data_IF_652224801595
#
_entry.id   IF_652224801595
#
_cell.length_a   1.000
_cell.length_b   1.000
_cell.length_c   1.000
_cell.angle_alpha   90.00
_cell.angle_beta   90.00
_cell.angle_gamma   90.00
#
_symmetry.space_group_name_H-M   'P 1'
#
loop_
_entity.id
_entity.type
_entity.pdbx_description
1 polymer ?
#
# COMPACT_ATOMS: atom_id res chain seq x y z
N UNK A 1 -38.45 0.54 46.23
CA UNK A 1 -36.99 1.22 45.93
C UNK A 1 -36.60 1.27 44.62
N UNK A 2 -36.46 1.95 43.62
CA UNK A 2 -36.22 1.96 42.59
C UNK A 2 -35.30 3.33 42.48
N UNK A 3 -34.23 2.78 41.40
CA UNK A 3 -33.39 3.81 40.69
C UNK A 3 -31.88 4.75 41.45
N UNK A 4 -31.69 2.92 41.97
CA UNK A 4 -30.27 4.11 42.23
C UNK A 4 -29.05 3.16 40.84
N UNK A 5 -29.09 2.21 40.21
CA UNK A 5 -28.15 1.89 39.18
C UNK A 5 -28.41 2.86 37.72
N UNK A 6 -29.91 3.34 37.85
CA UNK A 6 -29.78 3.91 36.51
C UNK A 6 -28.98 5.10 36.06
N UNK A 7 -28.82 6.10 37.37
CA UNK A 7 -28.30 7.16 37.05
C UNK A 7 -26.32 6.71 36.83
N UNK A 8 -26.31 6.56 37.43
CA UNK A 8 -24.48 5.66 37.09
C UNK A 8 -24.42 5.26 35.93
N UNK A 9 -25.48 4.22 35.28
CA UNK A 9 -25.18 3.96 33.84
C UNK A 9 -25.37 5.09 32.54
N UNK A 10 -26.13 5.97 33.13
CA UNK A 10 -26.63 7.12 32.24
C UNK A 10 -25.78 7.82 32.34
N UNK A 11 -25.31 8.26 33.45
CA UNK A 11 -23.85 9.56 33.46
C UNK A 11 -22.55 8.48 32.57
N UNK A 12 -22.19 7.25 32.55
CA UNK A 12 -21.49 6.93 31.96
C UNK A 12 -21.83 6.54 30.96
N UNK A 13 -22.64 6.23 29.80
CA UNK A 13 -23.27 6.21 29.10
C UNK A 13 -22.99 7.91 28.11
N UNK A 14 -23.53 8.76 28.89
CA UNK A 14 -23.28 9.83 28.85
C UNK A 14 -21.48 11.01 28.41
N UNK A 15 -21.00 10.37 29.64
CA UNK A 15 -19.46 10.36 29.65
C UNK A 15 -18.87 9.45 27.95
N UNK A 16 -19.15 8.55 27.80
CA UNK A 16 -18.75 7.91 26.74
C UNK A 16 -19.16 8.41 25.58
N UNK A 17 -20.47 8.78 25.59
CA UNK A 17 -20.52 9.70 24.44
C UNK A 17 -20.30 11.05 23.92
N UNK A 18 -20.10 11.69 24.91
CA UNK A 18 -18.94 13.00 25.21
C UNK A 18 -17.45 12.66 24.07
N UNK A 19 -17.15 11.54 25.15
CA UNK A 19 -15.89 11.20 24.49
C UNK A 19 -15.68 10.40 22.86
N UNK A 20 -16.85 10.17 22.70
CA UNK A 20 -16.87 9.29 21.15
C UNK A 20 -17.29 10.72 20.44
N UNK A 21 -17.96 12.04 20.47
CA UNK A 21 -18.27 13.07 20.06
C UNK A 21 -16.46 13.84 19.90
N UNK A 22 -16.04 14.06 21.29
CA UNK A 22 -14.62 14.86 21.26
C UNK A 22 -13.32 14.24 20.21
N UNK A 23 -13.67 12.82 20.13
CA UNK A 23 -12.37 12.07 19.60
C UNK A 23 -13.10 12.24 17.68
N UNK A 24 -14.46 12.51 17.65
CA UNK A 24 -14.70 12.43 15.91
C UNK A 24 -15.01 13.79 15.99
N UNK A 25 -14.88 14.82 16.81
CA UNK A 25 -14.64 16.34 16.33
C UNK A 25 -12.57 16.53 15.88
N UNK A 26 -12.02 15.95 17.29
CA UNK A 26 -10.04 15.91 16.77
C UNK A 26 -9.74 14.98 15.90
N UNK A 27 -10.24 14.19 15.22
CA UNK A 27 -10.02 13.67 14.30
C UNK A 27 -10.37 14.13 12.94
N UNK A 28 -11.58 15.07 12.54
CA UNK A 28 -12.22 15.98 11.73
C UNK A 28 -11.04 17.47 11.70
N UNK A 29 -10.52 17.89 12.88
CA UNK A 29 -9.55 18.59 12.91
C UNK A 29 -8.40 18.17 12.64
N UNK A 30 -7.95 17.90 12.94
CA UNK A 30 -6.51 17.22 12.15
C UNK A 30 -6.62 16.22 11.18
N UNK A 31 -7.75 15.93 10.35
CA UNK A 31 -7.79 15.49 9.13
C UNK A 31 -7.35 16.39 8.29
N UNK A 32 -7.80 17.85 8.49
CA UNK A 32 -7.72 18.77 7.93
C UNK A 32 -6.27 19.00 7.32
N UNK A 33 -5.34 18.81 8.03
CA UNK A 33 -4.13 19.43 8.07
C UNK A 33 -2.93 17.57 8.00
N UNK A 34 -1.91 18.27 7.70
CA UNK A 34 -0.80 17.28 7.85
C UNK A 34 -0.79 17.13 8.98
N UNK A 35 -0.18 15.99 9.35
CA UNK A 35 0.17 15.50 10.76
C UNK A 35 1.67 15.38 10.46
N UNK A 36 1.79 16.49 11.59
CA UNK A 36 3.61 17.05 12.32
C UNK A 36 4.63 16.04 13.00
N UNK A 37 3.44 15.82 13.84
CA UNK A 37 3.82 15.25 15.55
C UNK A 37 3.71 13.31 15.53
N UNK A 38 2.86 13.06 14.32
CA UNK A 38 2.93 11.41 14.95
C UNK A 38 3.79 11.20 13.89
N UNK A 39 4.73 9.62 14.25
CA UNK A 39 5.17 8.79 13.40
C UNK A 39 4.09 9.05 12.50
N UNK A 40 4.95 8.98 11.00
CA UNK A 40 3.67 8.43 9.77
C UNK A 40 4.03 6.91 9.55
N UNK A 41 3.17 6.39 8.92
CA UNK A 41 2.53 5.20 9.07
C UNK A 41 2.91 5.26 7.04
N UNK A 42 4.59 4.12 6.98
CA UNK A 42 4.65 3.76 5.68
C UNK A 42 4.66 2.46 4.93
N UNK A 43 4.09 2.17 3.78
CA UNK A 43 3.85 1.13 3.25
C UNK A 43 4.23 0.79 2.07
N UNK A 44 4.45 -0.25 1.41
CA UNK A 44 5.60 -0.17 0.15
C UNK A 44 4.76 -1.34 -0.51
N UNK A 45 4.59 -1.36 -1.90
CA UNK A 45 3.48 -1.82 -2.72
C UNK A 45 3.54 -1.49 -4.25
N UNK A 46 3.16 -1.90 -4.71
CA UNK A 46 2.60 -1.79 -6.62
C UNK A 46 1.26 -1.14 -6.91
N UNK A 47 0.90 -0.46 -7.72
CA UNK A 47 -0.10 -0.42 -7.95
C UNK A 47 -0.59 -0.78 -9.29
N UNK A 48 -1.57 -1.99 -9.18
CA UNK A 48 -2.20 -2.29 -10.76
C UNK A 48 -3.44 -1.40 -11.08
N UNK A 49 -3.40 -0.98 -12.25
CA UNK A 49 -4.48 -0.28 -12.54
C UNK A 49 -5.30 -1.27 -13.54
N UNK A 50 -6.45 -1.72 -13.06
CA UNK A 50 -7.65 -2.17 -13.85
C UNK A 50 -7.57 -2.20 -15.08
N UNK A 51 -7.50 -0.76 -15.54
CA UNK A 51 -7.65 -0.41 -17.00
C UNK A 51 -6.46 -0.90 -18.19
N UNK A 52 -5.69 -0.83 -17.53
CA UNK A 52 -4.27 -0.93 -18.46
C UNK A 52 -3.62 -2.46 -18.31
N UNK A 53 -4.25 -3.16 -16.96
CA UNK A 53 -3.68 -4.48 -16.51
C UNK A 53 -2.27 -4.53 -16.52
N UNK A 54 -1.83 -3.34 -16.14
CA UNK A 54 -0.06 -3.03 -15.37
C UNK A 54 -0.05 -1.95 -14.61
N UNK A 55 0.93 -2.02 -13.68
CA UNK A 55 1.58 -1.49 -12.85
C UNK A 55 1.69 0.23 -13.03
N UNK A 56 1.20 1.08 -11.97
CA UNK A 56 1.76 2.53 -11.92
C UNK A 56 3.15 2.54 -12.29
N UNK A 57 4.03 3.40 -13.16
CA UNK A 57 5.31 3.55 -13.00
C UNK A 57 5.85 4.78 -12.86
N UNK A 58 7.07 5.29 -11.85
CA UNK A 58 7.06 6.99 -12.11
C UNK A 58 8.64 7.06 -12.73
N UNK A 59 8.57 7.01 -13.31
CA UNK A 59 9.85 7.97 -14.37
C UNK A 59 9.96 9.32 -14.20
N UNK A 60 10.67 9.96 -13.47
CA UNK A 60 11.17 11.15 -13.19
C UNK A 60 9.59 12.33 -13.07
N UNK A 61 9.25 13.00 -13.83
CA UNK A 61 8.44 13.91 -13.76
C UNK A 61 7.15 12.93 -15.09
N UNK A 62 7.45 11.65 -15.53
CA UNK A 62 6.44 10.98 -16.26
C UNK A 62 5.67 9.78 -15.21
N UNK A 63 4.78 9.98 -15.64
CA UNK A 63 3.78 8.71 -14.54
C UNK A 63 2.93 8.19 -15.74
N UNK A 64 3.16 6.67 -16.01
CA UNK A 64 2.55 4.99 -16.39
C UNK A 64 2.18 4.38 -16.12
N UNK A 65 1.06 3.77 -16.56
CA UNK A 65 0.46 2.80 -15.77
C UNK A 65 0.71 1.29 -16.85
N UNK A 66 1.99 1.02 -17.26
CA UNK A 66 2.23 0.41 -18.21
C UNK A 66 3.74 -0.65 -17.90
N UNK A 67 4.11 -0.68 -16.42
CA UNK A 67 5.16 -1.24 -16.26
C UNK A 67 4.68 -2.82 -15.61
N UNK A 68 5.43 -4.09 -15.78
CA UNK A 68 5.31 -5.26 -15.67
C UNK A 68 5.41 -5.30 -13.97
N UNK A 69 4.97 -6.60 -13.49
CA UNK A 69 5.37 -6.91 -12.31
C UNK A 69 6.41 -6.89 -11.77
N UNK A 70 7.18 -6.17 -10.79
CA UNK A 70 8.53 -6.44 -9.72
C UNK A 70 9.11 -5.23 -10.77
N UNK A 71 8.86 -4.63 -11.93
CA UNK A 71 9.95 -3.55 -11.98
C UNK A 71 9.86 -2.36 -11.21
N UNK A 72 11.18 -2.33 -11.04
CA UNK A 72 11.79 -1.01 -10.30
C UNK A 72 10.68 0.36 -10.29
N UNK A 73 10.43 0.90 -10.98
CA UNK A 73 10.05 2.22 -11.19
C UNK A 73 8.57 2.13 -10.97
N UNK A 74 8.33 1.07 -10.69
CA UNK A 74 6.39 0.08 -9.96
C UNK A 74 7.08 0.04 -8.48
N UNK A 75 7.75 -0.01 -7.97
CA UNK A 75 7.69 0.16 -6.63
C UNK A 75 7.15 1.30 -5.96
N UNK A 76 6.33 1.60 -5.39
CA UNK A 76 5.83 2.70 -4.63
C UNK A 76 6.21 2.43 -2.98
N UNK A 77 6.40 3.77 -2.51
CA UNK A 77 6.12 3.85 -0.84
C UNK A 77 5.32 5.12 -0.54
N UNK A 78 4.35 3.91 0.13
CA UNK A 78 3.27 5.02 0.47
C UNK A 78 2.84 4.92 2.37
N UNK A 79 3.51 6.65 1.96
CA UNK A 79 3.11 7.48 3.37
C UNK A 79 2.21 7.93 3.93
N UNK A 80 1.08 7.89 4.95
CA UNK A 80 0.19 8.66 5.79
C UNK A 80 0.45 9.99 5.64
N UNK A 81 -0.43 10.89 5.47
CA UNK A 81 -0.42 12.38 5.57
C UNK A 81 -0.67 12.52 7.09
N UNK A 82 -2.35 12.01 6.93
CA UNK A 82 -3.02 12.50 8.43
C UNK A 82 -4.20 11.46 8.14
N UNK A 83 -5.36 11.32 9.15
CA UNK A 83 -6.45 10.76 9.13
C UNK A 83 -7.34 11.11 8.06
N UNK A 84 -8.30 9.39 8.10
CA UNK A 84 -9.15 9.76 6.79
C UNK A 84 -8.48 8.71 5.56
N UNK A 85 -7.70 7.85 5.81
CA UNK A 85 -6.73 7.05 4.55
C UNK A 85 -5.88 8.64 3.67
N UNK A 86 -5.22 9.48 3.91
CA UNK A 86 -4.96 10.67 3.34
C UNK A 86 -3.61 10.01 3.13
N UNK A 87 -2.82 10.36 2.05
CA UNK A 87 -1.67 9.29 1.82
C UNK A 87 -0.64 9.90 0.76
N UNK A 88 0.61 10.24 0.82
CA UNK A 88 1.18 10.70 -0.28
C UNK A 88 2.47 9.61 -0.83
N UNK A 89 2.40 9.67 -2.11
CA UNK A 89 2.48 8.14 -3.13
C UNK A 89 4.36 8.67 -3.66
N UNK A 90 5.20 8.22 -3.16
CA UNK A 90 6.46 8.12 -3.60
C UNK A 90 6.91 6.97 -4.56
N UNK A 91 7.41 7.37 -5.84
CA UNK A 91 8.15 6.18 -6.75
C UNK A 91 9.71 5.71 -6.41
N UNK A 92 9.92 4.37 -5.06
CA UNK A 92 11.13 4.52 -4.61
C UNK A 92 12.07 4.80 -5.56
N UNK A 93 12.40 4.01 -6.68
CA UNK A 93 13.35 4.00 -7.46
C UNK A 93 14.06 5.30 -8.12
N UNK A 94 13.00 6.58 -8.61
CA UNK A 94 12.92 7.91 -9.06
C UNK A 94 12.89 8.84 -8.15
N UNK A 95 12.70 8.61 -6.72
CA UNK A 95 12.06 9.55 -5.65
C UNK A 95 11.32 10.25 -5.70
N UNK A 96 10.61 10.65 -6.85
CA UNK A 96 9.59 11.35 -7.01
C UNK A 96 7.93 10.94 -6.66
N UNK A 97 7.49 11.99 -6.04
CA UNK A 97 5.52 12.07 -5.37
C UNK A 97 5.11 12.07 -6.61
N UNK A 98 4.16 10.90 -6.61
CA UNK A 98 2.69 11.40 -7.68
C UNK A 98 2.47 12.63 -7.03
N UNK A 99 1.95 13.62 -7.79
CA UNK A 99 1.32 15.04 -7.85
C UNK A 99 0.16 15.23 -8.40
N UNK A 100 -0.94 15.98 -8.63
CA UNK A 100 -1.71 16.30 -9.98
C UNK A 100 -1.92 17.89 -9.50
N UNK A 101 -1.31 18.51 -10.89
CA UNK A 101 -1.04 19.35 -11.49
C UNK A 101 -2.29 20.54 -11.41
N UNK A 102 -2.56 21.70 -10.89
CA UNK A 102 -3.61 22.47 -11.50
C UNK A 102 -4.64 22.41 -12.40
N UNK A 103 -4.28 21.78 -14.07
CA UNK A 103 -4.63 21.25 -15.07
C UNK A 103 -4.80 19.63 -15.36
N UNK A 104 -5.34 19.38 -14.33
CA UNK A 104 -5.47 17.71 -13.86
C UNK A 104 -4.47 17.10 -14.35
N UNK A 105 -3.46 17.23 -14.87
CA UNK A 105 -2.34 16.20 -15.13
C UNK A 105 -1.47 15.53 -14.25
N UNK A 106 -1.33 14.20 -13.70
CA UNK A 106 -0.44 13.49 -12.63
C UNK A 106 0.76 13.81 -13.50
N UNK A 107 2.06 14.60 -12.84
CA UNK A 107 3.56 14.25 -12.66
C UNK A 107 3.89 14.41 -11.41
N UNK A 108 5.14 13.55 -11.86
CA UNK A 108 6.20 13.74 -10.46
C UNK A 108 6.87 14.33 -10.46
N UNK A 109 7.03 15.04 -8.91
CA UNK A 109 7.67 16.19 -8.57
C UNK A 109 8.88 15.56 -6.88
N UNK A 110 10.01 16.08 -6.98
CA UNK A 110 10.88 15.91 -6.17
C UNK A 110 10.15 16.67 -4.90
N UNK A 111 9.78 17.55 -4.36
CA UNK A 111 9.01 18.16 -3.34
C UNK A 111 7.53 17.60 -3.27
N UNK A 112 7.41 16.67 -2.36
CA UNK A 112 6.23 16.16 -1.83
C UNK A 112 5.49 16.83 -0.64
N UNK A 113 5.62 18.23 -0.15
CA UNK A 113 4.80 18.89 0.49
C UNK A 113 3.84 19.46 0.31
N UNK A 114 3.47 19.55 -0.72
CA UNK A 114 2.25 20.05 -1.24
C UNK A 114 0.95 19.30 -1.04
N UNK A 115 0.12 20.10 -0.56
CA UNK A 115 -1.55 19.02 -0.64
C UNK A 115 -2.07 18.98 -2.40
N UNK A 116 -1.26 19.33 -3.46
CA UNK A 116 -1.28 18.45 -4.75
C UNK A 116 -0.88 17.36 -4.83
N UNK A 117 -0.04 16.63 -3.69
CA UNK A 117 0.88 15.42 -3.70
C UNK A 117 -0.16 14.40 -2.69
N UNK A 118 -1.13 15.04 -2.60
CA UNK A 118 -1.75 14.34 -1.27
C UNK A 118 -3.28 13.37 -1.66
N UNK A 119 -3.30 12.75 -2.12
CA UNK A 119 -4.71 11.76 -2.30
C UNK A 119 -5.20 10.83 -1.26
N UNK A 120 -6.69 10.86 -0.89
CA UNK A 120 -7.49 10.40 -0.53
C UNK A 120 -7.63 8.73 -0.81
N UNK A 121 -6.93 7.38 -0.26
CA UNK A 121 -7.67 6.20 -0.55
C UNK A 121 -8.42 5.99 -0.20
N UNK A 122 -9.65 5.26 -1.38
CA UNK A 122 -10.99 5.15 -1.06
C UNK A 122 -10.90 3.56 -1.42
N UNK A 123 -11.66 3.18 -0.42
CA UNK A 123 -12.33 1.39 -1.00
C UNK A 123 -13.15 1.60 -1.49
N UNK A 124 -14.07 1.01 -2.87
CA UNK A 124 -14.71 1.57 -3.37
C UNK A 124 -15.64 0.08 -3.12
N UNK A 125 -16.97 0.03 -3.51
CA UNK A 125 -17.99 -0.85 -2.83
C UNK A 125 -17.83 -1.86 -3.92
N UNK A 126 -17.58 -2.14 -4.91
CA UNK A 126 -16.60 -2.97 -6.06
C UNK A 126 -15.46 -3.49 -5.63
N UNK A 127 -14.78 -3.07 -4.10
CA UNK A 127 -13.41 -3.55 -4.10
C UNK A 127 -12.34 -3.12 -4.57
N UNK A 128 -12.63 -2.28 -5.52
CA UNK A 128 -11.26 -1.81 -5.69
C UNK A 128 -11.15 -0.34 -5.44
N UNK A 129 -9.44 -0.37 -5.30
CA UNK A 129 -9.07 1.12 -4.67
C UNK A 129 -9.12 2.40 -5.58
N UNK A 130 -9.71 3.75 -5.43
CA UNK A 130 -9.52 4.34 -5.69
C UNK A 130 -8.43 5.56 -5.25
N UNK A 131 -8.18 6.73 -5.83
CA UNK A 131 -6.90 7.71 -5.87
C UNK A 131 -7.27 8.83 -5.65
N UNK A 132 -8.61 10.01 -4.62
CA UNK A 132 -8.91 11.13 -5.32
C UNK A 132 -8.12 12.12 -4.55
N UNK A 133 -7.66 13.06 -5.65
CA UNK A 133 -6.40 14.25 -4.88
C UNK A 133 -7.57 15.36 -3.60
N UNK A 134 -6.65 15.08 -2.89
CA UNK A 134 -7.01 16.04 -1.83
C UNK A 134 -7.20 17.81 -1.85
N UNK A 135 -6.30 17.82 -2.72
CA UNK A 135 -6.37 19.68 -3.42
C UNK A 135 -7.98 19.66 -4.28
N UNK A 136 -7.71 18.75 -4.98
CA UNK A 136 -8.89 19.12 -5.83
C UNK A 136 -10.46 17.96 -6.02
N UNK A 137 -11.39 18.16 -5.25
CA UNK A 137 -11.97 17.42 -4.63
C UNK A 137 -12.74 16.77 -6.30
N UNK A 138 -13.41 15.26 -5.99
CA UNK A 138 -13.70 15.17 -7.35
C UNK A 138 -12.57 14.44 -8.49
N UNK A 139 -11.95 15.12 -8.29
CA UNK A 139 -10.70 14.44 -9.25
C UNK A 139 -9.91 13.47 -8.65
N UNK A 140 -9.63 12.38 -9.63
CA UNK A 140 -9.08 11.13 -9.46
C UNK A 140 -7.81 11.10 -10.32
N UNK A 141 -7.07 10.16 -9.24
CA UNK A 141 -5.76 9.28 -10.30
C UNK A 141 -6.36 8.35 -11.10
N UNK A 142 -5.85 7.90 -12.47
CA UNK A 142 -6.64 7.61 -13.76
C UNK A 142 -5.65 7.73 -14.79
N UNK A 143 -5.98 6.09 -15.69
CA UNK A 143 -5.60 5.97 -16.54
C UNK A 143 -5.80 5.10 -17.73
N UNK A 144 -5.61 5.11 -18.97
CA UNK A 144 -6.49 4.76 -20.18
C UNK A 144 -5.83 3.29 -20.12
N UNK A 145 -7.24 2.77 -21.16
CA UNK A 145 -6.10 0.70 -21.21
C UNK A 145 -4.80 1.09 -21.65
N UNK A 146 -4.34 2.28 -22.61
CA UNK A 146 -3.05 2.22 -22.94
C UNK A 146 -1.96 2.55 -21.71
N UNK A 147 -2.18 2.63 -20.66
CA UNK A 147 -1.47 2.84 -19.47
C UNK A 147 -1.36 4.69 -19.36
N UNK A 148 -1.88 5.35 -20.26
CA UNK A 148 -1.62 6.99 -20.72
C UNK A 148 -2.31 7.46 -19.72
N UNK A 149 -2.02 8.57 -18.59
CA UNK A 149 -2.62 9.14 -17.67
C UNK A 149 -3.68 10.11 -17.99
N UNK A 150 -4.77 10.02 -17.52
CA UNK A 150 -6.06 10.18 -17.79
C UNK A 150 -6.28 12.01 -17.47
N UNK A 151 -6.73 13.04 -17.63
CA UNK A 151 -6.63 14.20 -17.13
C UNK A 151 -7.95 14.00 -16.10
N UNK A 152 -7.97 14.39 -14.95
CA UNK A 152 -8.47 14.48 -13.77
C UNK A 152 -9.60 15.17 -13.74
N UNK A 153 -9.82 15.87 -14.85
CA UNK A 153 -11.27 16.72 -15.18
C UNK A 153 -12.19 15.67 -15.65
N UNK A 154 -12.12 15.13 -16.47
CA UNK A 154 -12.66 13.60 -17.10
C UNK A 154 -12.85 12.39 -16.28
N UNK A 155 -11.91 12.34 -14.75
CA UNK A 155 -12.16 11.02 -14.50
C UNK A 155 -13.50 11.22 -13.50
N UNK A 156 -13.98 10.21 -13.07
CA UNK A 156 -15.24 9.98 -12.15
C UNK A 156 -14.63 8.43 -11.39
N UNK A 157 -15.41 8.77 -9.85
CA UNK A 157 -15.25 7.09 -9.49
C UNK A 157 -15.50 6.28 -9.70
N UNK A 158 -16.59 5.74 -10.44
CA UNK A 158 -17.20 5.12 -10.78
C UNK A 158 -16.91 4.42 -12.49
N UNK A 159 -15.70 5.19 -12.84
CA UNK A 159 -14.66 4.63 -13.78
C UNK A 159 -14.00 3.95 -14.13
N UNK A 160 -13.94 3.17 -14.49
CA UNK A 160 -12.69 1.38 -14.21
C UNK A 160 -11.69 2.10 -14.56
N UNK A 161 -11.28 3.07 -15.53
CA UNK A 161 -9.78 3.96 -15.03
C UNK A 161 -9.48 4.77 -14.30
N UNK A 162 -10.30 4.84 -13.05
CA UNK A 162 -9.96 5.46 -11.86
C UNK A 162 -9.62 4.10 -10.66
N UNK A 163 -9.76 2.83 -10.86
CA UNK A 163 -9.79 1.51 -10.12
C UNK A 163 -8.32 0.80 -10.46
N UNK A 164 -7.80 1.05 -9.08
CA UNK A 164 -6.42 -0.19 -8.48
C UNK A 164 -6.85 -0.92 -7.80
N UNK A 165 -5.80 -2.09 -7.79
CA UNK A 165 -5.40 -3.18 -6.82
C UNK A 165 -3.97 -2.89 -6.14
N UNK A 166 -4.28 -2.84 -4.75
CA UNK A 166 -2.59 -2.77 -4.00
C UNK A 166 -1.89 -4.30 -4.18
N UNK A 167 -0.98 -4.42 -4.93
CA UNK A 167 -0.09 -5.62 -5.13
C UNK A 167 1.52 -5.51 -4.24
N UNK A 168 1.62 -6.71 -3.52
CA UNK A 168 2.98 -6.79 -2.84
C UNK A 168 4.03 -6.57 -3.93
N UNK A 169 4.91 -5.57 -3.45
CA UNK A 169 6.50 -5.48 -4.26
C UNK A 169 6.58 -6.54 -4.20
N UNK A 170 6.90 -7.74 -4.98
CA UNK A 170 7.58 -8.87 -5.28
C UNK A 170 8.79 -8.49 -6.21
N UNK A 171 10.13 -7.56 -5.93
CA UNK A 171 11.06 -7.60 -7.10
C UNK A 171 11.41 -8.24 -8.35
N UNK A 172 12.09 -7.81 -9.11
CA UNK A 172 12.56 -8.31 -10.11
C UNK A 172 13.02 -9.89 -9.73
N UNK A 173 12.55 -10.69 -9.99
CA UNK A 173 13.35 -12.18 -9.72
C UNK A 173 14.62 -12.10 -10.44
N UNK A 174 15.75 -11.96 -10.02
CA UNK A 174 16.89 -12.56 -10.04
C UNK A 174 17.02 -13.36 -11.43
N UNK A 175 17.72 -13.02 -12.29
CA UNK A 175 17.78 -14.20 -14.04
C UNK A 175 17.90 -15.49 -13.38
N UNK A 176 16.91 -16.40 -13.91
CA UNK A 176 16.90 -18.00 -13.65
C UNK A 176 18.54 -18.29 -14.29
N UNK A 177 18.69 -18.67 -13.54
CA UNK A 177 20.62 -19.68 -12.92
C UNK A 177 21.16 -18.88 -11.70
N UNK A 178 20.79 -18.52 -10.91
CA UNK A 178 21.45 -18.21 -9.57
C UNK A 178 20.79 -18.73 -8.41
N UNK A 179 20.61 -20.22 -8.49
CA UNK A 179 20.29 -20.58 -6.99
C UNK A 179 21.32 -20.36 -6.58
N UNK A 180 21.41 -19.62 -5.02
CA UNK A 180 22.00 -19.63 -4.16
C UNK A 180 22.69 -20.91 -3.72
N UNK A 181 24.32 -21.16 -3.82
CA UNK A 181 24.52 -22.40 -3.33
C UNK A 181 24.52 -21.84 -1.51
N UNK A 182 23.35 -21.73 -1.13
CA UNK A 182 23.22 -21.92 0.39
C UNK A 182 24.21 -23.00 0.78
N UNK A 183 25.13 -22.76 0.77
CA UNK A 183 26.72 -23.55 1.74
C UNK A 183 26.27 -24.47 2.91
N UNK A 184 25.27 -24.99 2.83
CA UNK A 184 25.09 -26.01 4.09
C UNK A 184 26.10 -26.12 5.28
N UNK A 185 26.21 -25.33 5.75
CA UNK A 185 27.25 -26.15 6.59
C UNK A 185 26.61 -27.38 7.67
N UNK A 186 27.28 -28.40 7.07
CA UNK A 186 27.00 -29.51 7.67
C UNK A 186 27.39 -29.51 8.80
N UNK A 187 26.77 -29.58 10.27
CA UNK A 187 28.03 -29.49 11.57
C UNK A 187 28.01 -31.24 11.56
N UNK A 188 29.52 -31.48 11.30
CA UNK A 188 29.67 -32.96 11.15
C UNK A 188 29.53 -33.08 12.84
N UNK A 189 28.65 -34.13 12.88
CA UNK A 189 28.47 -34.95 14.25
C UNK A 189 29.63 -36.45 14.07
N UNK A 190 30.19 -36.76 15.40
CA UNK A 190 31.03 -37.82 15.03
C UNK A 190 30.41 -38.97 14.48
N UNK A 191 31.55 -39.58 14.20
CA UNK A 191 30.87 -40.90 13.82
C UNK A 191 30.75 -41.91 14.28
N UNK A 192 29.38 -42.27 14.54
CA UNK A 192 29.00 -43.47 15.89
C UNK A 192 29.31 -45.01 15.14
N UNK A 193 30.41 -45.54 15.76
CA UNK A 193 30.74 -46.86 15.06
C UNK A 193 29.46 -48.01 15.44
N UNK A 194 28.96 -47.62 13.73
CA UNK A 194 28.20 -48.87 13.46
C UNK A 194 28.62 -50.03 13.72
N UNK A 195 28.03 -50.37 14.64
CA UNK A 195 27.97 -52.33 14.54
C UNK A 195 27.63 -53.18 13.36
N UNK A 196 28.86 -53.96 13.54
CA UNK A 196 28.61 -55.01 12.45
C UNK A 196 27.75 -56.41 12.32
N UNK A 197 26.88 -55.99 11.54
CA UNK A 197 25.41 -56.97 11.14
C UNK A 197 25.94 -58.39 10.80
N UNK A 198 26.18 -59.15 11.79
CA UNK A 198 26.50 -60.36 10.73
C UNK A 198 25.56 -61.11 10.08
N UNK A 199 25.32 -61.08 8.69
CA UNK A 199 24.32 -62.07 7.74
C UNK A 199 24.90 -63.11 7.91
N UNK A 200 24.13 -63.99 8.78
CA UNK A 200 24.73 -65.47 8.82
C UNK A 200 24.12 -65.94 7.46
N UNK A 201 24.94 -66.89 6.56
CA UNK A 201 24.44 -67.44 5.27
C UNK A 201 23.46 -68.67 5.17
N UNK A 202 22.26 -68.63 4.60
CA UNK A 202 21.52 -69.53 4.51
C UNK A 202 22.17 -70.25 3.53
N UNK A 203 21.74 -71.77 3.50
CA UNK A 203 22.58 -72.70 2.57
C UNK A 203 21.64 -72.83 1.62
N UNK A 204 21.92 -73.07 0.26
CA UNK A 204 21.16 -73.77 -0.84
C UNK A 204 20.90 -75.71 -0.29
N UNK A 205 20.06 -76.47 -0.81
CA UNK A 205 20.08 -77.90 -0.50
C UNK A 205 20.14 -78.10 0.76
#
# INVERSE_FOLDING_TARGET
MFCRGLCGFHMWLQILLLWQQTESQYVREQGATTDELSRRQTRIYQLYSRTSGKHIQVQGKRITATAEEGDMFAKLIVETDTFGSRVRIKGAESEKYICMSKKGKLIGKPNGKGRDCIFTEIVLENNYTAFQSARYNGWYMAFTRRGRPRKASRSRQNQREAHFIKRLYRGQRPFPNQAEHQQFEVVGFPPTRRTKRNRSRRPMT
#
